data_IF_196059447239
#
_entry.id   IF_196059447239
#
_cell.length_a   1.000
_cell.length_b   1.000
_cell.length_c   1.000
_cell.angle_alpha   90.00
_cell.angle_beta   90.00
_cell.angle_gamma   90.00
#
_symmetry.space_group_name_H-M   'P 1'
#
loop_
_entity.id
_entity.type
_entity.pdbx_description
1 polymer ?
#
# COMPACT_ATOMS: atom_id res chain seq x y z
N UNK A 1 -28.15 0.16 29.37
CA UNK A 1 -28.68 0.07 28.00
C UNK A 1 -28.99 1.28 27.37
N UNK A 2 -28.32 1.95 26.19
CA UNK A 2 -28.46 3.13 25.29
C UNK A 2 -28.77 1.96 24.04
N UNK A 3 -30.02 2.02 23.98
CA UNK A 3 -30.53 1.68 22.58
C UNK A 3 -29.96 2.66 21.23
N UNK A 4 -28.94 2.53 20.47
CA UNK A 4 -27.98 2.92 19.46
C UNK A 4 -28.88 2.61 18.52
N UNK A 5 -30.05 3.88 17.95
CA UNK A 5 -30.58 3.92 16.89
C UNK A 5 -29.74 3.88 15.71
N UNK A 6 -30.00 3.03 14.65
CA UNK A 6 -29.53 2.59 14.05
C UNK A 6 -29.54 3.48 12.36
N UNK A 7 -29.26 4.55 12.67
CA UNK A 7 -28.83 5.72 11.12
C UNK A 7 -28.38 4.78 10.29
N UNK A 8 -29.40 4.97 9.33
CA UNK A 8 -28.55 4.13 8.16
C UNK A 8 -27.57 5.08 7.64
N UNK A 9 -26.49 3.97 6.86
CA UNK A 9 -25.53 5.04 5.89
C UNK A 9 -26.03 6.51 5.40
N UNK A 10 -25.64 7.28 5.34
CA UNK A 10 -25.99 8.64 4.26
C UNK A 10 -26.05 8.28 2.92
N UNK A 11 -25.46 7.25 2.17
CA UNK A 11 -25.60 7.17 1.02
C UNK A 11 -25.86 5.54 1.32
N UNK A 12 -26.63 4.73 1.67
CA UNK A 12 -27.45 3.68 1.73
C UNK A 12 -28.34 3.42 0.74
N UNK A 13 -29.02 4.44 0.43
CA UNK A 13 -29.43 4.54 -1.18
C UNK A 13 -29.00 4.50 -2.51
N UNK A 14 -27.35 5.16 -2.71
CA UNK A 14 -26.83 5.45 -3.47
C UNK A 14 -26.35 4.35 -4.39
N UNK A 15 -27.05 4.70 -6.18
CA UNK A 15 -26.24 4.16 -7.06
C UNK A 15 -24.73 4.46 -7.16
N UNK A 16 -23.83 3.33 -6.56
CA UNK A 16 -22.77 4.22 -6.54
C UNK A 16 -21.95 2.17 -7.05
N UNK A 17 -22.23 2.30 -7.96
CA UNK A 17 -21.56 1.04 -8.92
C UNK A 17 -20.46 0.87 -9.14
N UNK A 18 -19.43 1.80 -10.12
CA UNK A 18 -18.19 2.30 -10.00
C UNK A 18 -17.65 2.00 -8.56
N UNK A 19 -17.72 2.90 -7.11
CA UNK A 19 -17.27 2.45 -6.33
C UNK A 19 -17.49 0.84 -5.31
N UNK A 20 -18.49 0.29 -5.62
CA UNK A 20 -19.22 -0.61 -5.17
C UNK A 20 -18.20 -1.77 -6.19
N UNK A 21 -17.84 -1.03 -7.34
CA UNK A 21 -17.07 -2.31 -7.70
C UNK A 21 -15.52 -2.68 -7.60
N UNK A 22 -15.24 -1.54 -6.77
CA UNK A 22 -13.91 -1.45 -5.99
C UNK A 22 -13.97 -1.90 -4.41
N UNK A 23 -13.99 -2.93 -3.84
CA UNK A 23 -14.18 -3.56 -2.71
C UNK A 23 -12.80 -3.94 -2.04
N UNK A 24 -12.11 -4.24 -3.24
CA UNK A 24 -10.93 -5.32 -2.73
C UNK A 24 -9.65 -3.91 -2.95
N UNK A 25 -8.06 -4.08 -1.96
CA UNK A 25 -7.20 -3.60 -2.17
C UNK A 25 -6.64 -3.19 -3.39
N UNK A 26 -6.20 -2.70 -4.30
CA UNK A 26 -5.22 -2.43 -4.50
C UNK A 26 -3.63 -3.60 -4.49
N UNK A 27 -3.71 -4.80 -4.83
CA UNK A 27 -2.43 -5.59 -4.42
C UNK A 27 -1.45 -5.82 -5.84
N UNK A 28 -0.05 -6.17 -5.59
CA UNK A 28 0.58 -6.67 -6.93
C UNK A 28 1.15 -8.00 -6.54
N UNK A 29 0.36 -8.34 -7.50
CA UNK A 29 0.64 -10.21 -7.76
C UNK A 29 2.12 -10.24 -8.38
N UNK A 30 2.36 -11.60 -8.45
CA UNK A 30 3.62 -12.24 -8.70
C UNK A 30 3.40 -12.06 -10.45
N UNK A 31 4.44 -11.61 -11.18
CA UNK A 31 4.77 -11.75 -12.33
C UNK A 31 4.96 -13.06 -13.07
N UNK A 32 5.23 -14.26 -12.13
CA UNK A 32 5.05 -15.47 -12.90
C UNK A 32 5.70 -16.28 -12.75
N UNK A 33 7.66 -15.30 -12.02
CA UNK A 33 8.68 -16.56 -11.33
C UNK A 33 8.54 -16.81 -9.75
N UNK A 34 7.18 -16.61 -9.63
CA UNK A 34 7.10 -16.84 -7.47
C UNK A 34 8.58 -16.17 -7.05
N UNK A 35 9.20 -14.90 -7.24
CA UNK A 35 10.26 -14.32 -6.71
C UNK A 35 11.29 -15.58 -6.68
N UNK A 36 11.40 -16.23 -7.45
CA UNK A 36 12.61 -16.94 -7.74
C UNK A 36 14.26 -16.27 -8.28
N UNK A 37 13.96 -15.21 -9.11
CA UNK A 37 15.12 -14.54 -9.41
C UNK A 37 15.31 -13.58 -8.31
N UNK A 38 14.22 -12.88 -7.44
CA UNK A 38 14.90 -11.97 -6.06
C UNK A 38 15.42 -13.09 -4.96
N UNK A 39 15.14 -14.51 -5.10
CA UNK A 39 16.05 -15.30 -3.51
C UNK A 39 17.28 -15.51 -4.58
N UNK A 40 18.08 -15.71 -6.30
CA UNK A 40 18.98 -16.01 -6.51
C UNK A 40 19.70 -14.64 -6.15
N UNK A 41 19.46 -13.68 -6.18
CA UNK A 41 19.69 -12.24 -6.22
C UNK A 41 20.36 -11.87 -4.89
N UNK A 42 19.75 -12.03 -4.22
CA UNK A 42 19.79 -12.16 -2.51
C UNK A 42 20.60 -13.00 -2.00
N UNK A 43 20.87 -14.34 -2.71
CA UNK A 43 22.04 -15.40 -2.37
C UNK A 43 22.83 -14.48 -2.66
N UNK A 44 23.33 -13.89 -4.06
CA UNK A 44 24.25 -13.61 -4.56
C UNK A 44 24.94 -12.71 -3.77
N UNK A 45 24.23 -11.71 -3.28
CA UNK A 45 24.30 -10.77 -2.16
C UNK A 45 24.52 -11.22 -1.09
N UNK A 46 24.21 -11.91 -0.35
CA UNK A 46 24.97 -12.45 0.94
C UNK A 46 26.15 -12.86 0.64
N UNK A 47 26.16 -13.74 -0.29
CA UNK A 47 28.30 -14.03 -0.67
C UNK A 47 28.94 -13.38 -0.75
N UNK A 48 28.25 -12.04 -1.42
CA UNK A 48 29.53 -11.04 -1.76
C UNK A 48 29.63 -10.23 0.08
N UNK A 49 28.49 -10.16 0.48
CA UNK A 49 28.72 -9.51 1.57
C UNK A 49 29.45 -10.00 2.36
N UNK A 50 29.28 -11.39 2.60
CA UNK A 50 30.20 -12.76 3.72
C UNK A 50 31.76 -12.55 3.29
N UNK A 51 32.02 -12.24 1.78
CA UNK A 51 32.84 -12.28 1.20
C UNK A 51 33.94 -11.00 1.63
N UNK A 52 33.20 -9.90 1.43
CA UNK A 52 33.97 -8.74 2.03
C UNK A 52 34.35 -8.74 3.03
N UNK A 53 33.29 -9.18 4.16
CA UNK A 53 34.09 -9.81 5.52
C UNK A 53 35.02 -10.59 5.94
N UNK A 54 35.66 -11.64 4.95
CA UNK A 54 36.29 -12.56 5.32
C UNK A 54 35.58 -13.60 5.51
N UNK A 55 34.55 -14.33 5.83
CA UNK A 55 33.29 -15.01 6.56
C UNK A 55 32.98 -15.83 5.58
N UNK A 56 32.17 -16.28 5.49
CA UNK A 56 31.34 -17.44 4.99
C UNK A 56 29.57 -17.16 5.29
N UNK A 57 28.81 -17.28 4.67
CA UNK A 57 27.66 -16.92 5.24
C UNK A 57 26.63 -18.58 6.08
N UNK A 58 26.29 -17.88 7.18
CA UNK A 58 26.25 -19.26 8.34
C UNK A 58 25.23 -20.09 7.73
N UNK A 59 25.16 -21.16 8.33
CA UNK A 59 24.07 -22.25 7.71
C UNK A 59 22.75 -21.82 7.92
N UNK A 60 22.34 -21.47 9.27
CA UNK A 60 21.14 -20.62 9.23
C UNK A 60 20.28 -19.69 8.59
N UNK A 61 21.64 -18.88 7.41
CA UNK A 61 20.59 -18.10 6.33
C UNK A 61 20.68 -18.58 4.97
N UNK A 62 21.87 -19.92 5.01
CA UNK A 62 21.53 -20.69 3.66
C UNK A 62 19.88 -22.10 4.00
N UNK A 63 19.94 -22.01 5.24
CA UNK A 63 18.72 -23.17 5.11
C UNK A 63 17.45 -21.97 5.58
N UNK A 64 17.19 -20.88 5.71
CA UNK A 64 16.67 -19.89 5.87
C UNK A 64 16.15 -19.37 4.26
N UNK A 65 17.04 -19.46 2.90
CA UNK A 65 17.24 -18.95 1.99
C UNK A 65 16.10 -20.42 1.12
N UNK A 66 16.28 -21.34 1.67
CA UNK A 66 15.90 -22.37 0.81
C UNK A 66 13.97 -22.68 1.58
N UNK A 67 14.36 -22.60 2.70
CA UNK A 67 12.55 -22.11 3.29
C UNK A 67 11.88 -21.14 2.50
N UNK A 68 12.54 -20.33 1.93
CA UNK A 68 11.91 -18.86 1.37
C UNK A 68 11.44 -19.59 -0.09
N UNK A 69 12.46 -20.46 -0.86
CA UNK A 69 12.87 -20.82 -1.83
C UNK A 69 11.21 -21.68 -1.84
N UNK A 70 11.47 -22.64 -1.39
CA UNK A 70 10.46 -23.58 -0.73
C UNK A 70 9.12 -23.10 -0.79
N UNK A 71 9.01 -22.22 0.10
CA UNK A 71 7.77 -21.38 0.72
C UNK A 71 7.01 -20.80 -0.45
N UNK A 72 7.23 -20.18 -1.30
CA UNK A 72 7.40 -19.35 -2.40
C UNK A 72 7.04 -20.15 -3.93
N UNK A 73 7.18 -21.26 -3.87
CA UNK A 73 7.24 -21.90 -5.25
C UNK A 73 6.04 -22.93 -4.34
N UNK A 74 5.31 -22.83 -3.76
CA UNK A 74 4.21 -24.04 -3.01
C UNK A 74 3.78 -23.51 -2.08
N UNK A 75 3.52 -22.03 -1.81
CA UNK A 75 2.52 -21.28 -1.23
C UNK A 75 1.50 -22.21 -0.20
N UNK A 76 1.70 -22.32 1.03
CA UNK A 76 0.88 -23.34 1.47
C UNK A 76 -0.73 -22.27 1.76
N UNK A 77 -1.90 -23.31 1.93
CA UNK A 77 -2.97 -22.92 2.11
C UNK A 77 -3.26 -22.16 3.00
N UNK A 78 -4.25 -21.00 2.99
CA UNK A 78 -4.63 -20.12 4.26
C UNK A 78 -4.68 -20.71 5.64
N UNK A 79 -4.82 -22.05 6.31
CA UNK A 79 -4.06 -22.68 7.11
C UNK A 79 -3.74 -23.38 7.43
N UNK A 80 -2.21 -23.18 6.61
CA UNK A 80 -0.94 -24.09 6.74
C UNK A 80 -0.05 -23.56 7.44
N UNK A 81 1.36 -24.23 7.21
CA UNK A 81 2.25 -23.87 8.43
C UNK A 81 3.21 -22.67 7.70
N UNK A 82 3.06 -22.28 9.17
CA UNK A 82 3.80 -20.76 9.02
C UNK A 82 5.72 -20.55 8.66
N UNK A 83 5.28 -19.48 7.74
CA UNK A 83 6.68 -19.56 7.42
C UNK A 83 7.87 -19.76 8.25
N UNK A 84 8.86 -20.53 8.06
CA UNK A 84 9.62 -20.81 9.82
C UNK A 84 10.39 -19.64 10.17
N UNK A 85 10.66 -19.70 11.44
CA UNK A 85 11.16 -18.42 12.17
C UNK A 85 12.91 -18.05 11.45
N UNK A 86 13.59 -18.98 10.42
CA UNK A 86 14.79 -18.24 10.09
C UNK A 86 14.57 -17.38 8.96
N UNK A 87 13.93 -18.55 8.09
CA UNK A 87 12.99 -17.15 7.17
C UNK A 87 12.68 -15.71 7.80
N UNK A 88 12.20 -15.54 8.21
CA UNK A 88 11.64 -13.89 9.58
C UNK A 88 13.15 -13.34 9.84
N UNK A 89 14.00 -14.04 10.55
CA UNK A 89 14.91 -13.46 11.43
C UNK A 89 16.26 -12.71 10.27
N UNK A 90 16.08 -13.34 8.74
CA UNK A 90 16.57 -13.61 7.83
C UNK A 90 16.43 -12.34 7.30
N UNK A 91 15.00 -11.94 6.68
CA UNK A 91 14.47 -10.75 6.38
C UNK A 91 14.80 -9.49 7.29
N UNK A 92 14.68 -9.59 8.45
CA UNK A 92 15.04 -8.58 9.79
C UNK A 92 16.37 -8.45 9.31
N UNK A 93 17.20 -9.14 9.20
CA UNK A 93 18.51 -9.09 9.79
C UNK A 93 19.17 -8.31 8.58
N UNK A 94 18.51 -8.12 6.74
CA UNK A 94 18.66 -7.52 5.98
C UNK A 94 18.41 -5.91 5.92
N UNK A 95 17.35 -6.00 6.23
CA UNK A 95 16.22 -4.64 6.54
C UNK A 95 17.12 -4.11 7.83
N UNK A 96 17.91 -4.96 8.73
CA UNK A 96 18.36 -3.87 9.87
C UNK A 96 20.31 -3.59 9.28
N UNK A 97 20.75 -4.26 8.37
CA UNK A 97 22.46 -4.23 8.99
C UNK A 97 22.57 -4.10 7.65
N UNK A 98 21.86 -4.48 6.17
CA UNK A 98 22.50 -3.97 5.06
C UNK A 98 22.00 -2.43 4.49
N UNK A 99 23.09 -2.33 3.56
CA UNK A 99 22.77 -0.86 2.43
C UNK A 99 21.56 -0.31 2.29
N UNK A 100 20.76 0.23 1.57
CA UNK A 100 19.28 0.16 1.42
C UNK A 100 19.01 -0.15 0.05
N UNK A 101 20.04 0.66 -0.76
CA UNK A 101 20.35 -0.08 -2.01
C UNK A 101 20.51 -1.24 -2.36
N UNK A 102 21.03 -2.21 -1.40
CA UNK A 102 20.82 -3.63 -1.39
C UNK A 102 19.77 -4.01 -1.23
N UNK A 103 18.19 -3.78 -0.78
CA UNK A 103 17.16 -4.48 -0.38
C UNK A 103 16.29 -4.28 -1.35
N UNK A 104 16.65 -4.07 -2.77
CA UNK A 104 15.63 -4.47 -3.74
C UNK A 104 15.07 -6.36 -3.77
N UNK A 105 15.80 -6.79 -3.97
CA UNK A 105 15.85 -8.31 -3.73
C UNK A 105 14.84 -8.85 -2.55
N UNK A 106 15.29 -8.48 -1.56
CA UNK A 106 14.07 -8.61 0.11
C UNK A 106 13.18 -7.81 0.07
N UNK A 107 12.59 -6.71 -0.42
CA UNK A 107 11.05 -6.34 -0.56
C UNK A 107 10.70 -7.32 -1.58
N UNK A 108 10.90 -7.28 -3.05
CA UNK A 108 10.46 -8.37 -3.99
C UNK A 108 10.49 -9.27 -2.86
N UNK A 109 10.63 -10.20 -2.46
CA UNK A 109 10.15 -11.59 -1.68
C UNK A 109 8.99 -11.33 -0.63
N UNK A 110 10.06 -10.24 0.53
CA UNK A 110 8.14 -10.01 1.09
C UNK A 110 7.27 -9.07 0.46
N UNK A 111 6.95 -8.44 -0.42
CA UNK A 111 5.71 -8.46 -0.70
C UNK A 111 5.05 -9.13 -1.23
N UNK A 112 5.53 -10.29 -1.92
CA UNK A 112 5.12 -11.34 -2.59
C UNK A 112 4.45 -12.51 -1.34
N UNK A 113 5.24 -12.72 -0.12
CA UNK A 113 5.15 -12.86 0.93
C UNK A 113 4.11 -12.35 1.87
N UNK A 114 3.57 -11.36 1.61
CA UNK A 114 2.74 -10.53 2.00
C UNK A 114 1.10 -10.76 2.01
N UNK A 115 1.24 -11.09 0.59
CA UNK A 115 -0.33 -11.98 -0.37
C UNK A 115 -0.77 -13.33 0.72
N UNK A 116 0.15 -13.92 1.71
CA UNK A 116 -0.51 -15.10 2.79
C UNK A 116 -1.15 -14.57 3.70
N UNK A 117 -2.16 -14.99 3.81
CA UNK A 117 -2.73 -14.47 5.52
C UNK A 117 -1.82 -14.55 6.86
N UNK A 118 -0.94 -16.03 6.80
CA UNK A 118 0.05 -16.45 8.12
C UNK A 118 0.80 -15.69 8.29
N UNK A 119 1.57 -15.02 7.11
CA UNK A 119 2.43 -14.21 7.03
C UNK A 119 2.57 -12.71 7.45
N UNK A 120 1.22 -12.32 6.84
CA UNK A 120 0.45 -10.91 7.24
C UNK A 120 0.41 -10.93 8.80
N UNK A 121 -0.19 -11.59 8.84
CA UNK A 121 -0.99 -11.63 10.62
C UNK A 121 0.59 -12.15 11.53
N UNK A 122 1.36 -12.68 11.02
CA UNK A 122 2.44 -12.62 11.76
C UNK A 122 3.58 -11.06 11.36
N UNK A 123 2.83 -10.17 11.01
CA UNK A 123 3.65 -8.52 10.75
C UNK A 123 2.88 -8.15 11.70
N UNK A 124 1.24 -8.25 11.47
CA UNK A 124 0.29 -7.54 11.40
C UNK A 124 0.42 -7.60 13.77
N UNK A 125 0.62 -8.72 14.36
CA UNK A 125 1.18 -8.83 15.60
C UNK A 125 2.32 -8.78 16.01
N UNK A 126 3.51 -8.22 15.01
CA UNK A 126 4.70 -8.28 15.40
C UNK A 126 5.19 -6.83 16.02
N UNK A 127 5.62 -6.23 16.83
CA UNK A 127 6.38 -5.27 17.25
C UNK A 127 7.25 -4.60 16.33
N UNK A 128 7.59 -5.76 15.50
CA UNK A 128 8.71 -5.55 14.30
C UNK A 128 8.12 -5.71 12.93
N UNK A 129 6.97 -5.07 12.64
CA UNK A 129 6.53 -4.72 11.53
C UNK A 129 7.56 -3.77 10.55
N UNK A 130 7.94 -4.76 9.94
CA UNK A 130 9.18 -4.17 8.78
C UNK A 130 8.14 -3.04 8.06
N UNK A 131 7.12 -2.92 7.24
CA UNK A 131 6.35 -1.61 7.13
C UNK A 131 6.75 -0.07 7.29
N UNK A 132 6.59 0.25 8.36
CA UNK A 132 7.12 1.43 8.48
C UNK A 132 8.72 1.81 8.69
N UNK A 133 9.34 0.73 9.23
CA UNK A 133 10.79 1.12 8.59
C UNK A 133 11.43 1.14 7.05
N UNK A 134 10.45 0.32 6.17
CA UNK A 134 11.21 0.61 5.01
C UNK A 134 10.81 1.67 4.36
N UNK A 135 9.18 1.95 4.71
CA UNK A 135 8.54 3.29 4.37
C UNK A 135 9.19 4.49 4.73
N UNK A 136 10.31 4.67 6.05
CA UNK A 136 10.41 5.58 6.06
C UNK A 136 12.02 5.98 5.93
N UNK A 137 12.80 4.44 5.63
CA UNK A 137 13.80 4.42 4.85
C UNK A 137 14.45 4.53 3.52
N UNK A 138 13.17 4.45 2.93
CA UNK A 138 12.95 4.08 1.03
C UNK A 138 12.57 5.28 0.62
N UNK A 139 11.43 5.74 1.09
CA UNK A 139 10.34 6.67 0.76
C UNK A 139 10.90 8.08 0.96
N UNK A 140 10.98 8.28 2.04
CA UNK A 140 11.60 9.52 2.92
C UNK A 140 13.22 9.83 2.44
N UNK A 141 13.86 9.02 2.09
CA UNK A 141 15.05 9.73 1.53
C UNK A 141 15.58 9.73 0.20
N UNK A 142 15.94 11.01 -0.29
CA UNK A 142 16.25 11.35 -1.58
C UNK A 142 17.05 10.68 -2.45
N UNK A 143 18.38 9.88 -1.51
CA UNK A 143 19.22 8.73 -1.61
C UNK A 143 18.77 7.62 -2.23
N UNK A 144 17.90 7.13 -1.93
CA UNK A 144 17.12 6.08 -2.42
C UNK A 144 17.03 5.79 -3.90
N UNK A 145 17.61 4.97 -4.47
CA UNK A 145 17.28 4.26 -6.01
C UNK A 145 16.10 4.05 -5.98
N UNK A 146 15.49 4.76 -7.26
CA UNK A 146 13.74 5.17 -7.36
C UNK A 146 13.47 3.75 -7.91
N UNK A 147 13.92 2.36 -7.99
CA UNK A 147 13.98 1.18 -8.06
C UNK A 147 13.56 0.31 -6.77
N UNK A 148 14.15 0.84 -5.91
CA UNK A 148 14.26 0.30 -4.32
C UNK A 148 12.69 1.21 -3.92
N UNK A 149 13.34 2.41 -4.07
CA UNK A 149 11.47 3.17 -3.69
C UNK A 149 10.41 2.53 -4.21
N UNK A 150 10.34 1.70 -5.48
CA UNK A 150 9.19 1.63 -6.37
C UNK A 150 8.43 0.09 -5.99
N UNK A 151 9.68 -0.42 -5.43
CA UNK A 151 9.64 -1.75 -4.85
C UNK A 151 9.40 -1.97 -2.99
N UNK A 152 9.62 -0.37 -2.32
CA UNK A 152 9.26 -0.37 -0.94
C UNK A 152 7.29 -0.03 -0.66
N UNK A 153 6.75 0.46 -2.34
CA UNK A 153 5.84 1.02 -2.36
C UNK A 153 4.66 -0.58 -2.44
N UNK A 154 5.06 -1.55 -3.14
CA UNK A 154 4.97 -2.24 -3.28
C UNK A 154 4.63 -3.16 -2.32
N UNK A 155 5.79 -3.43 -1.32
CA UNK A 155 5.39 -3.96 0.34
C UNK A 155 4.32 -3.32 1.14
N UNK A 156 4.08 -1.55 0.89
CA UNK A 156 3.32 -1.16 1.06
C UNK A 156 1.57 -1.34 0.88
N UNK A 157 1.55 -1.50 -0.74
CA UNK A 157 0.41 -1.90 -1.42
C UNK A 157 0.45 -3.28 -0.67
N UNK A 158 0.69 -4.11 -0.59
CA UNK A 158 0.83 -5.80 -0.35
C UNK A 158 0.32 -6.26 0.78
N UNK A 159 0.71 -5.19 2.01
CA UNK A 159 -0.39 -5.29 3.59
C UNK A 159 -1.01 -5.14 3.86
N UNK A 160 -1.92 -4.16 2.55
CA UNK A 160 -3.22 -4.90 2.72
C UNK A 160 -3.97 -5.56 1.96
N UNK A 161 -3.28 -6.33 1.48
CA UNK A 161 -3.61 -7.68 1.04
C UNK A 161 -4.74 -8.39 1.85
N UNK A 162 -4.37 -8.38 3.20
CA UNK A 162 -5.29 -9.08 4.37
C UNK A 162 -5.50 -7.67 5.30
N UNK A 163 -6.86 -7.73 5.75
CA UNK A 163 -7.30 -6.57 6.52
C UNK A 163 -6.39 -6.33 8.49
N UNK A 164 -6.01 -7.30 8.85
CA UNK A 164 -5.24 -7.25 10.11
C UNK A 164 -3.45 -6.83 9.53
N UNK A 165 -2.97 -6.72 8.60
CA UNK A 165 -1.72 -6.16 7.52
C UNK A 165 -1.92 -4.65 7.64
N UNK A 166 -3.05 -4.17 7.16
CA UNK A 166 -3.52 -2.65 6.66
C UNK A 166 -4.07 -1.96 8.08
N UNK A 167 -4.77 -2.57 8.58
CA UNK A 167 -5.10 -2.07 10.15
C UNK A 167 -3.63 -1.50 10.95
N UNK A 168 -2.81 -2.72 11.04
CA UNK A 168 -1.31 -2.51 11.67
C UNK A 168 -1.05 -1.38 11.38
N UNK A 169 -0.75 -1.13 10.38
CA UNK A 169 -0.10 -0.53 9.37
C UNK A 169 -0.79 1.41 9.51
N UNK A 170 -1.95 1.04 9.43
CA UNK A 170 -3.03 2.88 10.08
C UNK A 170 -3.38 2.95 11.05
N UNK A 171 -3.62 2.18 12.00
CA UNK A 171 -4.03 2.73 13.22
C UNK A 171 -2.60 2.41 14.35
N UNK A 172 -1.95 1.73 14.44
CA UNK A 172 -0.71 1.73 15.32
C UNK A 172 0.02 2.77 14.93
N UNK A 173 -0.16 4.26 14.75
CA UNK A 173 0.55 5.07 14.94
C UNK A 173 1.25 5.79 13.46
N UNK A 174 1.82 4.37 12.94
CA UNK A 174 2.13 4.52 11.33
C UNK A 174 1.61 5.57 10.33
N UNK A 175 0.59 5.53 10.29
CA UNK A 175 -0.33 6.04 9.44
C UNK A 175 0.11 7.31 8.86
N UNK A 176 0.57 8.33 9.38
CA UNK A 176 1.14 9.57 8.95
C UNK A 176 2.78 9.14 8.40
N UNK A 177 3.53 8.73 8.91
CA UNK A 177 4.89 7.70 8.13
C UNK A 177 4.44 7.20 7.02
N UNK A 178 3.28 6.33 6.28
CA UNK A 178 3.14 5.90 4.85
C UNK A 178 2.31 6.65 4.11
N UNK A 179 1.71 7.37 4.44
CA UNK A 179 0.61 8.59 3.83
C UNK A 179 1.06 10.37 3.48
N UNK A 180 2.18 10.78 4.32
CA UNK A 180 3.25 11.70 3.98
C UNK A 180 3.80 10.99 2.52
N UNK A 181 4.78 10.11 2.70
CA UNK A 181 5.87 10.06 1.50
C UNK A 181 5.03 9.26 0.40
N UNK A 182 3.66 8.50 0.66
CA UNK A 182 2.77 8.43 -0.73
C UNK A 182 2.14 9.54 -1.62
N UNK A 183 1.67 10.95 -0.67
CA UNK A 183 1.12 11.86 -1.26
C UNK A 183 2.27 12.49 -1.89
N UNK A 184 4.15 12.80 -1.02
CA UNK A 184 4.70 13.59 -2.66
C UNK A 184 5.02 12.68 -3.34
N UNK A 185 5.24 11.03 -3.75
CA UNK A 185 4.98 10.22 -4.84
C UNK A 185 4.20 10.42 -5.52
N UNK A 186 2.86 10.92 -5.58
CA UNK A 186 1.81 11.18 -6.16
C UNK A 186 2.16 12.01 -6.69
N UNK A 187 2.76 13.58 -6.83
CA UNK A 187 2.98 14.51 -7.28
C UNK A 187 4.32 14.45 -8.20
N UNK A 188 5.33 13.67 -7.86
CA UNK A 188 6.60 13.98 -8.15
C UNK A 188 7.10 12.54 -8.86
N UNK A 189 6.51 11.12 -8.65
CA UNK A 189 6.92 9.94 -9.20
C UNK A 189 6.98 10.08 -10.67
N UNK A 190 7.88 9.23 -10.97
CA UNK A 190 7.51 8.86 -12.74
C UNK A 190 6.25 7.75 -12.24
N UNK A 191 5.81 7.62 -13.42
CA UNK A 191 4.58 6.71 -13.90
C UNK A 191 3.93 5.85 -12.48
N UNK A 192 5.10 4.95 -12.79
CA UNK A 192 4.98 3.34 -11.90
C UNK A 192 4.76 3.56 -10.46
N UNK A 193 5.90 4.52 -10.25
CA UNK A 193 5.82 5.42 -8.75
C UNK A 193 4.36 5.84 -8.63
N UNK A 194 3.61 6.57 -8.95
CA UNK A 194 2.64 7.31 -9.12
C UNK A 194 1.50 6.76 -8.86
N UNK A 195 1.18 5.59 -9.89
CA UNK A 195 0.23 4.93 -9.78
C UNK A 195 -0.11 4.06 -8.82
N UNK A 196 1.28 3.53 -8.18
CA UNK A 196 1.63 2.55 -7.05
C UNK A 196 1.24 3.37 -5.82
N UNK A 197 1.95 4.76 -5.69
CA UNK A 197 1.67 5.50 -4.37
C UNK A 197 0.17 6.02 -4.12
N UNK A 198 -0.47 6.16 -5.41
CA UNK A 198 -2.30 6.48 -5.20
C UNK A 198 -2.66 4.88 -4.97
N UNK A 199 -2.30 3.91 -5.48
CA UNK A 199 -2.84 2.26 -4.74
C UNK A 199 -3.00 2.50 -3.48
N UNK A 200 -1.54 2.78 -3.10
CA UNK A 200 -1.41 2.76 -1.46
C UNK A 200 -2.29 3.56 -0.54
N UNK A 201 -2.40 4.69 -1.21
CA UNK A 201 -3.10 6.05 -0.42
C UNK A 201 -4.95 5.19 -0.40
N UNK A 202 -5.37 4.64 -1.64
CA UNK A 202 -6.86 4.01 -1.47
C UNK A 202 -6.68 3.19 -0.69
N UNK A 203 -5.58 2.33 -0.70
CA UNK A 203 -5.93 0.89 0.47
C UNK A 203 -6.18 1.81 2.04
N UNK A 204 -5.36 2.74 2.15
CA UNK A 204 -5.17 3.59 3.87
C UNK A 204 -7.03 3.91 3.70
N UNK A 205 -7.65 4.61 2.21
CA UNK A 205 -8.84 5.28 2.60
C UNK A 205 -9.77 4.35 3.12
N UNK A 206 -9.57 2.92 2.82
CA UNK A 206 -10.62 1.74 2.82
C UNK A 206 -10.38 1.34 4.22
N UNK A 207 -9.67 1.96 5.39
CA UNK A 207 -9.46 1.23 6.48
C UNK A 207 -9.02 2.00 7.65
N UNK A 208 -9.15 3.82 6.84
CA UNK A 208 -9.51 4.89 7.91
C UNK A 208 -10.48 4.86 8.93
N UNK A 209 -10.12 5.05 9.91
CA UNK A 209 -11.55 5.49 10.94
C UNK A 209 -12.95 6.28 10.00
N UNK A 210 -13.72 5.79 10.78
CA UNK A 210 -15.19 6.96 10.50
C UNK A 210 -15.07 8.07 11.19
N UNK A 211 -14.11 8.23 12.25
CA UNK A 211 -14.19 9.33 13.10
C UNK A 211 -13.28 10.87 12.08
N UNK A 212 -13.35 12.01 12.85
CA UNK A 212 -13.10 13.04 12.10
C UNK A 212 -11.46 13.06 12.89
N UNK A 213 -10.76 12.15 12.50
CA UNK A 213 -9.05 12.19 12.75
C UNK A 213 -8.21 12.65 11.39
N UNK A 214 -7.30 13.51 12.01
CA UNK A 214 -6.46 14.27 11.65
C UNK A 214 -6.21 13.38 10.16
N UNK A 215 -6.23 12.47 10.14
CA UNK A 215 -5.44 11.82 8.74
C UNK A 215 -6.46 11.31 7.72
N UNK A 216 -7.61 11.31 8.25
CA UNK A 216 -8.68 11.45 6.90
C UNK A 216 -8.99 13.05 6.63
N UNK A 217 -8.26 14.01 7.52
CA UNK A 217 -8.51 15.19 6.49
C UNK A 217 -6.96 15.60 5.61
N UNK A 218 -5.87 14.83 6.46
CA UNK A 218 -4.61 15.21 5.76
C UNK A 218 -4.68 14.31 4.52
N UNK A 219 -5.53 13.20 4.49
CA UNK A 219 -5.99 12.04 3.07
C UNK A 219 -6.75 13.12 1.95
N UNK A 220 -8.00 13.30 2.62
CA UNK A 220 -8.65 14.16 1.67
C UNK A 220 -8.21 15.42 0.93
N UNK A 221 -7.45 16.13 1.71
CA UNK A 221 -6.93 17.22 1.27
C UNK A 221 -5.82 17.16 -0.12
N UNK A 222 -4.47 16.19 0.44
CA UNK A 222 -3.98 15.96 -0.19
C UNK A 222 -4.34 15.57 -1.67
N UNK A 223 -5.16 14.44 -1.36
CA UNK A 223 -6.30 14.03 -2.83
C UNK A 223 -6.72 15.07 -3.65
N UNK A 224 -7.33 15.79 -3.27
CA UNK A 224 -8.10 17.06 -4.34
C UNK A 224 -7.02 18.11 -4.59
N UNK A 225 -5.95 18.06 -3.84
CA UNK A 225 -4.54 18.90 -4.08
C UNK A 225 -4.32 18.09 -5.31
N UNK A 226 -3.50 17.06 -5.69
CA UNK A 226 -3.19 16.28 -6.85
C UNK A 226 -4.18 15.87 -8.01
N UNK A 227 -5.61 15.59 -7.56
CA UNK A 227 -6.32 16.13 -8.68
C UNK A 227 -6.67 16.79 -9.60
N UNK A 228 -6.39 17.96 -8.79
CA UNK A 228 -6.14 19.08 -9.32
C UNK A 228 -4.94 19.60 -9.97
N UNK A 229 -4.17 18.85 -10.30
CA UNK A 229 -2.42 18.64 -10.93
C UNK A 229 -2.92 17.62 -12.21
N UNK A 230 -2.01 17.92 -13.44
CA UNK A 230 -2.34 17.23 -14.29
C UNK A 230 -1.61 15.85 -14.49
N UNK A 231 -2.43 14.92 -14.14
CA UNK A 231 -1.44 13.29 -13.75
C UNK A 231 -2.15 12.37 -14.80
N UNK A 232 -1.46 11.36 -15.00
CA UNK A 232 -1.85 10.38 -15.78
C UNK A 232 -3.78 9.58 -15.16
N UNK A 233 -4.18 9.10 -16.03
CA UNK A 233 -5.95 9.05 -16.16
C UNK A 233 -5.84 7.61 -15.40
N UNK A 234 -4.65 6.72 -14.68
CA UNK A 234 -5.05 5.84 -13.81
C UNK A 234 -4.57 6.33 -12.61
N UNK A 235 -3.89 7.08 -12.39
CA UNK A 235 -3.08 7.74 -11.26
C UNK A 235 -4.96 8.41 -10.57
N UNK A 236 -5.15 9.55 -11.74
CA UNK A 236 -6.17 10.23 -11.29
C UNK A 236 -7.46 9.25 -10.82
N UNK A 237 -7.66 7.93 -11.59
CA UNK A 237 -9.13 6.90 -11.16
C UNK A 237 -8.62 6.46 -10.00
N UNK A 238 -7.38 6.28 -9.20
CA UNK A 238 -7.13 5.55 -8.11
C UNK A 238 -7.23 6.44 -6.95
N UNK A 239 -6.71 7.79 -7.29
CA UNK A 239 -6.89 8.81 -6.29
C UNK A 239 -8.34 9.48 -5.94
N UNK A 240 -9.27 9.34 -7.11
CA UNK A 240 -10.66 9.78 -6.98
C UNK A 240 -11.01 8.58 -6.30
N UNK A 241 -10.62 6.98 -6.75
CA UNK A 241 -11.63 6.16 -5.75
C UNK A 241 -11.32 6.50 -4.43
N UNK A 242 -9.93 6.69 -4.18
CA UNK A 242 -9.49 7.16 -2.55
C UNK A 242 -10.56 8.12 -1.73
N UNK A 243 -10.69 8.85 -2.41
CA UNK A 243 -11.12 10.33 -1.90
C UNK A 243 -13.11 10.29 -2.03
N UNK A 244 -13.37 8.62 -2.92
CA UNK A 244 -14.59 8.75 -2.67
C UNK A 244 -15.18 7.60 -1.92
N UNK A 245 -14.13 6.85 -1.53
CA UNK A 245 -14.11 5.97 -0.20
C UNK A 245 -14.25 6.90 1.01
N UNK A 246 -13.02 7.95 1.15
CA UNK A 246 -13.54 8.67 2.05
C UNK A 246 -14.79 9.21 2.46
N UNK A 247 -15.25 10.25 1.29
CA UNK A 247 -16.62 10.60 1.07
C UNK A 247 -17.48 9.85 1.78
N UNK A 248 -17.77 8.92 1.11
CA UNK A 248 -18.85 7.46 1.48
C UNK A 248 -18.49 7.26 2.87
N UNK A 249 -17.47 6.89 3.48
CA UNK A 249 -17.60 6.73 4.96
C UNK A 249 -17.42 7.68 6.18
N UNK A 250 -16.78 9.00 5.79
CA UNK A 250 -16.66 10.22 6.72
C UNK A 250 -17.18 11.76 5.63
N UNK A 251 -18.00 12.08 6.94
CA UNK A 251 -18.97 13.64 6.25
C UNK A 251 -17.98 14.58 6.53
N UNK A 252 -16.79 14.48 7.24
CA UNK A 252 -15.92 15.39 7.65
C UNK A 252 -14.87 15.68 6.24
N UNK A 253 -14.86 14.67 5.68
CA UNK A 253 -14.13 14.22 4.61
C UNK A 253 -15.04 15.37 3.10
N UNK A 254 -16.30 15.21 3.06
CA UNK A 254 -17.15 15.98 2.45
C UNK A 254 -17.67 17.10 2.99
N UNK A 255 -17.38 17.68 3.90
CA UNK A 255 -17.41 18.98 4.51
C UNK A 255 -15.95 19.51 3.94
N UNK A 256 -15.21 19.19 4.35
CA UNK A 256 -13.76 19.58 3.91
C UNK A 256 -13.59 20.14 1.81
N UNK A 257 -14.16 19.02 1.47
CA UNK A 257 -14.06 19.12 -0.16
C UNK A 257 -14.92 20.33 -0.60
N UNK A 258 -16.60 20.69 -0.23
CA UNK A 258 -17.18 21.57 -0.20
C UNK A 258 -16.40 22.75 -0.03
N UNK A 259 -15.98 22.82 0.94
CA UNK A 259 -15.01 24.06 1.80
C UNK A 259 -14.00 24.75 0.52
N UNK A 260 -13.76 23.21 0.16
CA UNK A 260 -12.63 23.67 -0.82
C UNK A 260 -12.85 24.21 -2.34
N UNK A 261 -13.87 23.92 -2.75
CA UNK A 261 -14.93 24.09 -3.67
C UNK A 261 -14.21 22.87 -4.96
N UNK A 262 -14.11 22.11 -4.41
CA UNK A 262 -13.62 20.79 -5.17
C UNK A 262 -14.68 20.08 -6.09
N UNK A 263 -14.52 20.49 -7.27
CA UNK A 263 -14.82 20.22 -8.99
C UNK A 263 -14.22 18.48 -9.12
N UNK A 264 -15.03 17.82 -8.65
CA UNK A 264 -14.37 16.18 -9.22
C UNK A 264 -14.51 16.22 -10.78
N UNK A 265 -15.93 16.47 -11.48
CA UNK A 265 -16.13 16.39 -12.74
C UNK A 265 -15.29 17.19 -13.86
N UNK A 266 -14.61 18.72 -12.79
CA UNK A 266 -13.78 19.55 -13.46
C UNK A 266 -12.31 19.25 -13.97
N UNK A 267 -12.19 17.88 -13.49
CA UNK A 267 -10.72 17.19 -13.72
C UNK A 267 -10.47 16.70 -15.49
N UNK A 268 -9.49 17.66 -15.64
CA UNK A 268 -8.90 17.37 -17.07
C UNK A 268 -8.66 15.83 -17.18
N UNK A 269 -8.68 14.79 -18.01
CA UNK A 269 -8.31 13.51 -18.18
C UNK A 269 -7.52 13.56 -19.68
N UNK A 270 -6.49 12.84 -20.29
CA UNK A 270 -6.24 12.71 -21.13
C UNK A 270 -7.10 11.72 -21.71
N UNK A 271 -7.88 11.67 -22.84
CA UNK A 271 -8.74 11.01 -23.77
C UNK A 271 -8.05 9.59 -23.84
N UNK A 272 -9.19 8.16 -23.65
CA UNK A 272 -9.28 7.10 -24.04
C UNK A 272 -9.70 6.30 -23.05
N UNK A 273 -9.48 4.87 -22.89
CA UNK A 273 -10.18 4.18 -22.13
C UNK A 273 -10.56 4.27 -20.58
N UNK A 274 -9.28 4.87 -20.08
CA UNK A 274 -9.27 5.53 -18.80
C UNK A 274 -10.03 6.73 -17.93
N UNK A 275 -10.57 7.64 -19.35
CA UNK A 275 -11.57 8.74 -19.30
C UNK A 275 -12.76 8.08 -18.72
N UNK A 276 -13.64 7.34 -19.67
CA UNK A 276 -14.62 7.12 -19.12
C UNK A 276 -14.72 6.61 -17.74
N UNK A 277 -13.45 6.01 -17.50
CA UNK A 277 -13.81 5.21 -15.69
C UNK A 277 -13.69 5.98 -14.80
N UNK A 278 -12.32 6.98 -15.22
CA UNK A 278 -12.29 8.71 -14.22
C UNK A 278 -13.90 9.44 -14.06
N UNK A 279 -14.86 9.83 -15.35
CA UNK A 279 -15.79 10.35 -15.24
C UNK A 279 -16.72 9.34 -14.40
N UNK A 280 -16.60 8.45 -14.36
CA UNK A 280 -17.81 7.60 -13.93
C UNK A 280 -17.64 7.97 -12.36
N UNK A 281 -16.22 7.66 -12.07
CA UNK A 281 -16.16 7.86 -10.54
C UNK A 281 -16.20 9.27 -9.66
N UNK A 282 -16.17 9.91 -10.94
CA UNK A 282 -16.02 11.57 -10.05
C UNK A 282 -17.87 11.93 -10.71
N UNK A 283 -18.56 11.56 -11.53
CA UNK A 283 -19.84 11.73 -10.94
C UNK A 283 -20.45 11.17 -9.75
N UNK A 284 -19.98 10.12 -9.33
CA UNK A 284 -20.82 8.91 -8.19
C UNK A 284 -19.90 9.62 -6.70
N UNK A 285 -18.91 10.76 -6.93
CA UNK A 285 -18.13 11.29 -6.19
C UNK A 285 -18.42 12.60 -5.92
N UNK A 286 -19.61 13.39 -6.95
CA UNK A 286 -19.81 14.52 -7.20
C UNK A 286 -21.28 14.32 -6.31
N UNK A 287 -21.85 13.26 -6.80
CA UNK A 287 -23.02 12.74 -6.28
C UNK A 287 -23.20 12.63 -4.98
N UNK A 288 -21.89 12.05 -4.30
CA UNK A 288 -22.46 11.71 -2.63
C UNK A 288 -21.78 13.42 -2.04
N UNK A 289 -21.36 14.28 -2.84
CA UNK A 289 -21.17 15.21 -2.14
C UNK A 289 -22.30 16.00 -2.11
N UNK A 290 -23.11 15.99 -3.12
CA UNK A 290 -24.42 16.93 -2.95
C UNK A 290 -26.05 16.50 -2.33
N UNK A 291 -25.40 15.20 -1.99
CA UNK A 291 -26.69 14.47 -1.00
C UNK A 291 -25.91 14.60 0.52
N UNK A 292 -25.20 15.15 1.26
CA UNK A 292 -24.76 15.05 2.54
C UNK A 292 -24.88 16.48 3.00
#
# INVERSE_FOLDING_TARGET
>A
GGGGGGGGHPHEGLELPTLKAFTKPFVLTDAGDKGAKSIEHLRALQQSHHADSNTEPPQEEVDALQELTAYLARPPADDSPQLPRGSFRLIARVLAQWPVKAWGPVLDILRLLLLYAPVSRHYAKSAGNPVPVIIRRCLAKQDTPRIVQLRALFVASNVFAHTEGGVAVVREGHGPSVLEPCLELVGNGDLATRMTAAAVLYNMARLLPRSEDMEVIQLASGLAHHLSEKTDGETQFRLLLALAQLVYCNSAACSLLQSLAFDPEGIEVEGGAQEAKVRAIAKELKHMMDTQ
#
